data_IF_570627851446
#
_entry.id   IF_570627851446
#
_cell.length_a   1.000
_cell.length_b   1.000
_cell.length_c   1.000
_cell.angle_alpha   90.00
_cell.angle_beta   90.00
_cell.angle_gamma   90.00
#
_symmetry.space_group_name_H-M   'P 1'
#
loop_
_entity.id
_entity.type
_entity.pdbx_description
1 polymer ?
#
# COMPACT_ATOMS: atom_id res chain seq x y z
N UNK A 1 -1.54 20.07 0.63
CA UNK A 1 -1.36 21.10 0.66
C UNK A 1 -1.24 21.98 -0.42
N UNK A 2 -1.93 22.99 -0.78
CA UNK A 2 -1.97 23.70 -2.02
C UNK A 2 -0.66 24.60 -2.12
N UNK A 3 -0.34 25.02 -0.89
CA UNK A 3 1.03 25.77 -0.51
C UNK A 3 2.30 24.95 -1.23
N UNK A 4 2.27 23.82 -1.76
CA UNK A 4 3.42 22.93 -1.57
C UNK A 4 4.17 22.92 -3.11
N UNK A 5 5.39 22.91 -3.36
CA UNK A 5 6.27 22.40 -4.19
C UNK A 5 5.93 21.45 -5.19
N UNK A 6 6.05 21.28 -6.38
CA UNK A 6 5.58 20.24 -7.02
C UNK A 6 6.02 18.76 -6.46
N UNK A 7 5.12 18.11 -6.07
CA UNK A 7 5.65 16.78 -5.59
C UNK A 7 5.97 15.61 -6.32
N UNK A 8 6.98 14.86 -5.86
CA UNK A 8 7.20 13.21 -6.57
C UNK A 8 6.19 12.59 -6.94
N UNK A 9 6.46 11.86 -8.13
CA UNK A 9 5.20 11.18 -9.12
C UNK A 9 5.61 9.74 -8.52
N UNK A 10 4.43 9.25 -8.75
CA UNK A 10 4.57 7.63 -9.01
C UNK A 10 5.97 6.95 -9.55
N UNK A 11 6.43 7.47 -11.00
CA UNK A 11 7.44 7.10 -11.66
C UNK A 11 8.34 7.29 -10.45
N UNK A 12 8.62 8.41 -9.56
CA UNK A 12 9.75 8.64 -8.91
C UNK A 12 9.98 7.64 -7.27
N UNK A 13 8.58 7.23 -7.00
CA UNK A 13 7.96 6.10 -6.10
C UNK A 13 9.10 4.87 -6.84
N UNK A 14 8.39 4.41 -8.22
CA UNK A 14 8.80 3.25 -8.54
C UNK A 14 10.59 3.24 -8.56
N UNK A 15 11.26 4.53 -9.14
CA UNK A 15 12.93 4.38 -9.27
C UNK A 15 13.64 4.40 -7.81
N UNK A 16 12.87 5.33 -6.81
CA UNK A 16 13.73 5.15 -5.64
C UNK A 16 13.63 3.72 -4.71
N UNK A 17 11.89 3.22 -4.45
CA UNK A 17 11.60 1.86 -4.42
C UNK A 17 12.79 0.44 -5.13
N UNK A 18 12.31 0.43 -6.17
CA UNK A 18 13.86 -0.41 -6.69
C UNK A 18 14.97 -0.38 -6.36
N UNK A 19 15.75 1.13 -6.11
CA UNK A 19 16.98 1.56 -5.83
C UNK A 19 17.21 0.92 -4.72
N UNK A 20 16.18 1.23 -3.69
CA UNK A 20 16.10 0.51 -2.12
C UNK A 20 16.28 -0.72 -2.03
N UNK A 21 15.22 -1.51 -2.87
CA UNK A 21 15.38 -2.89 -3.03
C UNK A 21 16.15 -3.49 -3.22
N UNK A 22 17.67 -2.96 -4.38
CA UNK A 22 18.22 -3.36 -4.87
C UNK A 22 19.61 -3.62 -3.94
N UNK A 23 19.52 -2.43 -3.31
CA UNK A 23 20.78 -2.39 -2.04
C UNK A 23 20.33 -3.30 -0.85
N UNK A 24 19.03 -3.60 -1.15
CA UNK A 24 18.55 -4.19 0.43
C UNK A 24 18.86 -6.20 0.13
N UNK A 25 19.73 -6.75 1.17
CA UNK A 25 20.16 -8.04 1.29
C UNK A 25 19.18 -9.11 1.68
N UNK A 26 18.60 -8.32 2.70
CA UNK A 26 17.17 -9.46 3.09
C UNK A 26 16.01 -8.94 2.71
N UNK A 27 14.87 -9.54 3.20
CA UNK A 27 13.92 -9.46 3.03
C UNK A 27 13.26 -7.56 3.13
N UNK A 28 12.97 -7.00 1.91
CA UNK A 28 12.27 -6.10 1.66
C UNK A 28 10.97 -5.57 2.29
N UNK A 29 10.58 -5.05 3.17
CA UNK A 29 9.07 -5.15 3.73
C UNK A 29 8.45 -3.60 3.25
N UNK A 30 7.40 -3.17 2.63
CA UNK A 30 6.75 -2.11 2.47
C UNK A 30 5.26 -2.00 3.03
N UNK A 31 4.94 -0.72 3.52
CA UNK A 31 3.50 -0.14 3.64
C UNK A 31 2.89 0.36 3.65
N UNK A 32 2.08 0.41 2.46
CA UNK A 32 1.26 1.34 1.52
C UNK A 32 -0.58 1.00 1.56
N UNK A 33 -1.48 2.03 1.14
CA UNK A 33 -2.80 1.73 1.68
C UNK A 33 -3.63 0.72 1.28
N UNK A 34 -4.48 -0.01 1.68
CA UNK A 34 -4.45 -1.61 0.95
C UNK A 34 -5.07 -1.02 -0.38
N UNK A 35 -6.40 0.20 -0.42
CA UNK A 35 -6.81 0.28 -1.46
C UNK A 35 -6.24 1.22 -2.34
N UNK A 36 -4.95 1.77 -2.45
CA UNK A 36 -3.96 2.92 -3.08
C UNK A 36 -3.43 1.41 -4.26
N UNK A 37 -3.95 1.57 -5.54
CA UNK A 37 -3.45 0.52 -6.91
C UNK A 37 -2.53 1.41 -7.63
N UNK A 38 -2.17 2.52 -7.38
CA UNK A 38 -1.36 3.27 -8.08
C UNK A 38 -0.20 2.96 -7.09
N UNK A 39 -0.01 2.66 -6.08
CA UNK A 39 1.26 2.35 -5.48
C UNK A 39 1.45 0.94 -5.30
N UNK A 40 0.34 -0.04 -6.00
CA UNK A 40 0.41 -1.27 -5.84
C UNK A 40 1.35 -1.55 -6.96
N UNK A 41 0.43 -0.93 -7.96
CA UNK A 41 1.14 -1.01 -9.39
C UNK A 41 3.15 -0.53 -9.31
N UNK A 42 3.19 1.01 -8.65
CA UNK A 42 4.64 1.31 -8.66
C UNK A 42 5.64 0.21 -7.80
N UNK A 43 5.04 -0.40 -6.70
CA UNK A 43 5.93 -1.72 -6.07
C UNK A 43 5.69 -2.92 -6.97
N UNK A 44 4.99 -3.39 -7.58
CA UNK A 44 4.51 -4.52 -8.74
C UNK A 44 6.25 -3.71 -9.69
N UNK A 45 6.07 -2.90 -10.00
CA UNK A 45 7.18 -2.09 -11.34
C UNK A 45 8.49 -2.07 -10.43
N UNK A 46 8.32 -1.84 -9.34
CA UNK A 46 9.46 -1.91 -8.35
C UNK A 46 10.36 -3.41 -8.11
N UNK A 47 8.62 -4.55 -8.12
CA UNK A 47 9.69 -5.69 -7.81
C UNK A 47 10.32 -6.12 -8.96
N UNK A 48 9.66 -5.80 -10.35
CA UNK A 48 10.22 -6.66 -11.61
C UNK A 48 11.31 -6.17 -11.76
N UNK A 49 11.71 -4.68 -11.91
CA UNK A 49 13.05 -4.06 -12.03
C UNK A 49 14.60 -4.45 -10.97
N UNK A 50 13.78 -5.11 -9.70
CA UNK A 50 14.93 -5.58 -9.00
C UNK A 50 14.76 -6.96 -9.24
N UNK A 51 14.22 -7.76 -9.66
CA UNK A 51 13.90 -9.10 -10.07
C UNK A 51 13.74 -10.00 -8.49
N UNK A 52 12.70 -9.34 -7.94
CA UNK A 52 12.15 -9.67 -6.97
C UNK A 52 10.22 -9.85 -7.12
N UNK A 53 9.92 -10.54 -6.46
CA UNK A 53 8.54 -10.76 -6.25
C UNK A 53 7.91 -10.00 -5.30
N UNK A 54 6.39 -9.31 -5.68
CA UNK A 54 5.66 -8.69 -4.92
C UNK A 54 5.10 -9.77 -3.87
N UNK A 55 4.92 -10.10 -2.70
CA UNK A 55 4.07 -10.55 -2.49
C UNK A 55 3.20 -9.08 -1.29
N UNK A 56 1.86 -9.80 -1.86
CA UNK A 56 0.51 -9.14 -1.38
C UNK A 56 -0.13 -10.04 -0.41
N UNK A 57 -1.22 -9.08 0.16
CA UNK A 57 -2.11 -9.74 1.19
C UNK A 57 -3.36 -10.18 0.46
N UNK A 58 -4.03 -11.48 1.09
CA UNK A 58 -5.67 -11.57 0.02
C UNK A 58 -6.09 -10.81 0.03
N UNK A 59 -6.36 -9.59 0.73
CA UNK A 59 -7.25 -8.41 0.09
C UNK A 59 -6.83 -7.98 -1.15
N UNK A 60 -5.32 -7.40 -1.12
CA UNK A 60 -5.31 -7.30 -2.36
C UNK A 60 -5.46 -8.29 -3.70
N UNK A 61 -4.99 -9.39 -3.40
CA UNK A 61 -5.56 -10.39 -4.31
C UNK A 61 -6.63 -10.41 -5.00
N UNK A 62 -7.75 -10.36 -3.42
CA UNK A 62 -8.95 -10.37 -4.12
C UNK A 62 -9.89 -9.08 -4.68
N UNK A 63 -8.86 -7.75 -4.55
CA UNK A 63 -9.12 -6.27 -5.22
C UNK A 63 -8.61 -6.83 -6.95
N UNK A 64 -7.24 -7.38 -7.09
CA UNK A 64 -6.78 -7.38 -8.57
C UNK A 64 -7.82 -8.77 -8.99
N UNK A 65 -8.37 -9.61 -8.53
CA UNK A 65 -8.93 -10.50 -8.83
C UNK A 65 -10.50 -9.85 -9.45
N UNK A 66 -11.06 -8.91 -8.59
CA UNK A 66 -12.33 -7.76 -9.27
C UNK A 66 -11.85 -7.09 -10.19
N UNK A 67 -10.33 -6.47 -10.74
CA UNK A 67 -10.21 -5.75 -11.72
C UNK A 67 -10.13 -6.77 -12.75
N UNK A 68 -9.46 -7.98 -13.10
CA UNK A 68 -9.01 -8.83 -13.57
C UNK A 68 -10.46 -9.46 -14.28
N UNK A 69 -11.43 -9.47 -13.66
CA UNK A 69 -13.13 -9.71 -14.17
C UNK A 69 -13.88 -8.87 -14.74
N UNK A 70 -13.01 -7.55 -14.37
CA UNK A 70 -13.61 -6.28 -15.22
C UNK A 70 -13.72 -6.12 -16.45
N UNK A 71 -14.29 -6.01 -17.45
CA UNK A 71 -14.47 -5.94 -19.33
C UNK A 71 -13.81 -4.66 -18.69
N UNK A 72 -13.70 -3.41 -18.39
CA UNK A 72 -13.17 -2.19 -18.56
C UNK A 72 -12.33 -1.93 -17.59
N UNK A 73 -11.56 -2.62 -16.92
CA UNK A 73 -10.17 -2.68 -15.95
C UNK A 73 -9.77 -3.84 -16.79
N UNK A 74 -9.62 -5.02 -17.01
CA UNK A 74 -8.97 -5.81 -17.51
C UNK A 74 -7.81 -5.57 -18.17
N UNK A 75 -6.34 -5.86 -17.43
CA UNK A 75 -5.59 -5.44 -18.13
C UNK A 75 -4.37 -4.23 -17.76
N UNK A 76 -5.13 -3.27 -17.18
CA UNK A 76 -4.91 -2.21 -16.53
C UNK A 76 -4.10 -2.73 -15.17
N UNK A 77 -4.63 -3.89 -14.09
CA UNK A 77 -3.43 -4.30 -13.34
C UNK A 77 -3.18 -5.82 -13.40
N UNK A 78 -1.77 -5.86 -12.57
CA UNK A 78 -1.78 -7.37 -13.14
C UNK A 78 -2.32 -8.00 -12.62
N UNK A 79 -2.78 -9.64 -13.18
CA UNK A 79 -3.44 -10.13 -12.57
C UNK A 79 -3.48 -10.91 -11.16
N UNK A 80 -4.26 -11.25 -10.63
CA UNK A 80 -3.67 -11.95 -9.26
C UNK A 80 -2.86 -13.35 -9.45
N UNK A 81 -2.60 -14.31 -10.62
CA UNK A 81 -1.72 -14.91 -11.03
C UNK A 81 -0.51 -14.57 -11.31
N UNK A 82 -0.56 -13.30 -11.74
CA UNK A 82 0.63 -12.60 -12.58
C UNK A 82 2.15 -13.28 -11.75
N UNK A 83 3.04 -13.65 -12.88
CA UNK A 83 4.45 -14.67 -12.12
C UNK A 83 4.92 -13.67 -11.38
N UNK A 84 5.04 -12.18 -11.43
CA UNK A 84 5.49 -11.51 -10.24
C UNK A 84 5.08 -10.88 -9.16
N UNK A 85 3.65 -11.49 -8.71
CA UNK A 85 2.59 -11.89 -7.94
C UNK A 85 2.87 -12.86 -7.09
N UNK A 86 3.24 -12.81 -5.53
CA UNK A 86 2.90 -13.94 -4.36
C UNK A 86 1.35 -13.64 -3.71
N UNK A 87 0.79 -14.71 -3.29
CA UNK A 87 -0.16 -13.94 -2.52
C UNK A 87 -0.07 -14.77 -1.47
N UNK A 88 0.53 -13.79 0.28
CA UNK A 88 0.33 -14.52 1.37
C UNK A 88 -0.86 -14.40 1.89
N UNK A 89 -0.52 -16.02 2.29
CA UNK A 89 -1.91 -16.92 3.15
C UNK A 89 -1.51 -16.59 4.17
N UNK A 90 -2.13 -15.63 5.22
CA UNK A 90 -2.09 -15.37 6.25
C UNK A 90 -2.56 -16.64 7.42
N UNK A 91 -1.96 -16.97 8.80
CA UNK A 91 -2.95 -17.64 9.25
C UNK A 91 -4.28 -17.74 9.38
N UNK A 92 -4.74 -18.92 9.13
CA UNK A 92 -6.09 -18.78 9.70
C UNK A 92 -6.50 -18.83 11.54
N UNK A 93 -7.44 -18.28 11.80
CA UNK A 93 -8.43 -17.75 12.93
C UNK A 93 -7.63 -19.09 14.30
N UNK A 94 -7.92 -20.87 13.63
CA UNK A 94 -6.94 -21.86 14.37
C UNK A 94 -5.51 -22.03 13.67
N UNK A 95 -4.90 -21.48 12.82
CA UNK A 95 -3.68 -21.44 12.44
C UNK A 95 -3.51 -22.96 11.83
N UNK A 96 -4.41 -23.47 10.97
CA UNK A 96 -4.11 -24.92 10.54
C UNK A 96 -3.16 -24.79 9.08
N UNK A 97 -2.66 -23.34 8.69
CA UNK A 97 -2.11 -23.87 7.24
C UNK A 97 -1.04 -24.75 7.41
N UNK A 98 0.15 -24.80 8.69
CA UNK A 98 1.43 -25.71 8.83
C UNK A 98 1.05 -27.12 9.31
N UNK A 99 -0.59 -27.87 9.60
CA UNK A 99 -0.99 -28.57 10.40
C UNK A 99 -1.02 -29.72 9.30
N UNK A 100 -0.49 -30.99 9.98
CA UNK A 100 -0.84 -32.40 9.35
C UNK A 100 -2.27 -32.16 8.80
N UNK A 101 -2.45 -32.66 7.56
CA UNK A 101 -4.07 -32.53 6.59
C UNK A 101 -4.41 -34.04 7.52
N UNK A 102 -3.83 -34.62 7.53
CA UNK A 102 -4.14 -36.18 8.13
C UNK A 102 -4.85 -36.17 9.50
N UNK A 103 -4.66 -34.93 10.07
CA UNK A 103 -5.03 -34.65 11.62
C UNK A 103 -5.94 -33.52 11.38
N UNK A 104 -6.12 -32.41 10.74
CA UNK A 104 -6.53 -31.54 10.16
C UNK A 104 -7.60 -31.37 8.74
N UNK A 105 -8.29 -32.13 8.20
CA UNK A 105 -8.64 -32.50 7.40
C UNK A 105 -8.77 -30.97 6.27
N UNK A 106 -8.94 -31.26 5.22
CA UNK A 106 -9.02 -30.44 4.16
C UNK A 106 -9.95 -29.18 4.25
N UNK A 107 -11.19 -30.00 4.77
CA UNK A 107 -12.41 -29.77 5.16
C UNK A 107 -12.48 -28.57 6.54
N UNK A 108 -11.26 -29.02 7.18
CA UNK A 108 -11.18 -28.08 8.40
C UNK A 108 -9.90 -27.07 8.17
N UNK A 109 -8.97 -27.29 7.41
CA UNK A 109 -8.47 -26.23 7.13
C UNK A 109 -8.94 -25.28 6.28
N UNK A 110 -10.01 -25.12 5.52
CA UNK A 110 -11.12 -24.57 4.61
C UNK A 110 -11.63 -23.76 5.61
N UNK A 111 -12.00 -24.62 6.76
CA UNK A 111 -13.02 -23.51 7.29
C UNK A 111 -12.83 -22.82 8.57
N UNK A 112 -10.95 -22.52 8.57
CA UNK A 112 -10.08 -21.96 9.23
C UNK A 112 -10.59 -20.47 8.81
N UNK A 113 -10.58 -20.46 7.52
CA UNK A 113 -10.54 -19.02 6.25
C UNK A 113 -12.02 -18.66 6.05
N UNK A 114 -12.11 -17.50 6.19
CA UNK A 114 -13.37 -16.70 5.77
C UNK A 114 -13.86 -17.23 4.48
N UNK A 115 -15.54 -16.95 3.79
CA UNK A 115 -15.53 -18.27 2.46
C UNK A 115 -14.47 -17.64 1.20
N UNK A 116 -14.44 -15.80 1.16
CA UNK A 116 -14.00 -15.06 -0.29
C UNK A 116 -12.40 -15.16 -0.05
N UNK A 117 -11.98 -15.80 1.72
CA UNK A 117 -10.21 -16.20 1.54
C UNK A 117 -9.89 -17.92 0.67
N UNK A 118 -10.87 -18.83 1.12
CA UNK A 118 -10.96 -19.95 0.60
C UNK A 118 -9.95 -20.34 -0.71
N UNK A 119 -10.54 -19.69 -1.02
CA UNK A 119 -10.12 -19.72 -3.29
C UNK A 119 -8.10 -19.25 -3.46
N UNK A 120 -8.09 -19.00 -2.51
CA UNK A 120 -6.66 -18.10 -2.41
C UNK A 120 -5.83 -19.43 -2.04
N UNK A 121 -5.94 -20.37 -1.55
CA UNK A 121 -5.20 -21.41 -1.18
C UNK A 121 -4.88 -21.98 -2.16
N UNK A 122 -5.63 -22.52 -3.44
CA UNK A 122 -5.37 -23.06 -4.49
C UNK A 122 -4.57 -22.27 -5.40
N UNK A 123 -4.30 -20.93 -5.00
CA UNK A 123 -3.61 -20.95 -6.47
C UNK A 123 -2.46 -20.55 -6.35
N UNK A 124 -1.95 -20.99 -7.63
CA UNK A 124 -0.39 -21.67 -7.73
C UNK A 124 0.53 -20.80 -7.29
N UNK A 125 0.59 -19.17 -6.98
CA UNK A 125 1.33 -18.46 -6.51
C UNK A 125 0.81 -18.10 -5.22
N UNK A 126 0.12 -19.12 -4.38
CA UNK A 126 0.04 -18.63 -2.87
C UNK A 126 1.11 -19.05 -2.12
N UNK A 127 1.62 -18.39 -1.35
CA UNK A 127 2.92 -18.62 -0.20
C UNK A 127 2.64 -18.07 0.96
N UNK A 128 3.42 -19.00 2.18
CA UNK A 128 3.36 -18.71 3.32
C UNK A 128 4.23 -18.13 4.19
N UNK A 129 4.31 -18.25 5.24
CA UNK A 129 5.71 -17.21 6.11
C UNK A 129 6.96 -18.76 5.81
N UNK A 130 6.45 -19.61 5.74
CA UNK A 130 7.33 -20.67 5.65
C UNK A 130 8.19 -20.14 4.16
N UNK A 131 7.69 -19.90 3.06
CA UNK A 131 8.11 -19.71 1.69
C UNK A 131 8.95 -18.39 1.97
N UNK A 132 8.60 -17.49 2.28
CA UNK A 132 8.81 -16.15 2.81
C UNK A 132 10.03 -16.55 3.73
N UNK A 133 10.33 -17.06 4.90
CA UNK A 133 11.07 -17.41 5.50
C UNK A 133 12.43 -18.06 4.73
N UNK A 134 12.37 -18.71 3.55
CA UNK A 134 13.36 -19.81 2.65
C UNK A 134 13.83 -18.71 1.82
N UNK A 135 13.14 -17.33 1.62
CA UNK A 135 13.80 -16.95 0.22
C UNK A 135 13.30 -15.22 0.30
N UNK A 136 13.61 -14.89 1.50
CA UNK A 136 13.63 -13.23 1.80
C UNK A 136 14.12 -12.50 1.00
N UNK A 137 15.40 -12.70 0.34
CA UNK A 137 15.94 -11.56 -0.44
C UNK A 137 15.46 -11.71 -1.80
N UNK A 138 14.45 -12.76 -2.43
CA UNK A 138 13.53 -12.51 -3.86
C UNK A 138 12.40 -11.96 -3.38
N UNK A 139 11.92 -11.11 -2.18
CA UNK A 139 10.50 -10.59 -1.96
C UNK A 139 10.62 -9.38 -1.50
N UNK A 140 9.46 -8.39 -1.82
CA UNK A 140 9.25 -7.52 -1.61
C UNK A 140 7.61 -7.53 -1.08
N UNK A 141 7.98 -7.77 0.61
CA UNK A 141 6.62 -8.19 1.53
C UNK A 141 5.75 -7.05 2.01
N UNK A 142 4.56 -7.06 1.18
CA UNK A 142 3.57 -5.80 1.52
C UNK A 142 2.86 -6.36 3.12
N UNK A 143 3.26 -5.12 4.00
CA UNK A 143 2.89 -5.29 5.40
C UNK A 143 2.44 -4.53 5.95
N UNK A 144 1.11 -4.08 6.40
CA UNK A 144 0.48 -3.37 6.65
C UNK A 144 0.72 -3.09 8.04
N UNK A 145 0.14 -1.85 8.89
CA UNK A 145 0.21 -1.66 10.14
C UNK A 145 -0.27 -2.47 10.81
N UNK A 146 -1.78 -3.04 10.11
CA UNK A 146 -2.83 -3.66 11.30
C UNK A 146 -2.16 -5.09 11.32
N UNK A 147 -0.86 -5.37 10.56
CA UNK A 147 -0.48 -6.84 10.29
C UNK A 147 0.81 -7.12 10.60
N UNK A 148 1.47 -6.75 11.44
CA UNK A 148 2.83 -6.19 12.11
C UNK A 148 2.95 -7.98 13.06
N UNK A 149 2.15 -8.20 13.58
CA UNK A 149 2.28 -9.72 13.90
C UNK A 149 2.50 -10.80 13.21
N UNK A 150 2.52 -10.05 11.79
CA UNK A 150 3.16 -11.48 11.02
C UNK A 150 4.33 -11.56 10.48
N UNK A 151 5.26 -10.46 11.26
CA UNK A 151 6.43 -10.43 11.34
C UNK A 151 7.27 -11.72 12.35
N UNK A 152 6.17 -12.13 13.12
CA UNK A 152 6.67 -13.19 14.29
C UNK A 152 6.83 -14.23 13.51
N UNK A 153 6.31 -14.90 12.88
CA UNK A 153 6.41 -16.32 12.00
C UNK A 153 7.43 -15.68 10.97
N UNK A 154 7.16 -14.74 10.13
CA UNK A 154 8.12 -14.26 8.52
C UNK A 154 9.75 -14.28 9.25
N UNK A 155 10.11 -13.77 10.68
CA UNK A 155 11.49 -13.53 11.05
C UNK A 155 12.36 -12.89 10.28
N UNK A 156 11.91 -11.73 9.95
CA UNK A 156 12.93 -11.04 9.15
C UNK A 156 14.66 -10.91 9.19
N UNK A 157 15.45 -11.55 8.54
CA UNK A 157 16.74 -11.68 8.70
C UNK A 157 17.37 -10.47 8.57
N UNK A 158 18.71 -10.81 9.27
CA UNK A 158 19.79 -9.22 8.82
C UNK A 158 19.25 -8.86 7.98
N UNK A 159 20.05 -7.78 7.52
CA UNK A 159 19.79 -6.98 5.82
C UNK A 159 18.65 -6.79 5.33
N UNK A 160 17.28 -7.02 6.13
CA UNK A 160 16.25 -6.53 6.19
C UNK A 160 15.79 -4.88 6.01
N UNK A 161 15.21 -4.07 5.10
CA UNK A 161 14.78 -2.86 5.60
C UNK A 161 12.86 -2.84 5.61
N UNK A 162 12.80 -1.55 5.75
CA UNK A 162 11.18 -1.23 5.49
C UNK A 162 11.35 0.30 5.00
N UNK A 163 10.12 0.15 4.07
CA UNK A 163 9.94 1.45 2.96
C UNK A 163 8.24 1.44 3.55
N UNK A 164 8.11 2.99 4.36
CA UNK A 164 6.75 3.20 4.80
C UNK A 164 6.66 3.85 3.46
N UNK A 165 5.53 4.22 2.64
CA UNK A 165 4.38 4.45 1.81
C UNK A 165 2.99 5.28 2.01
N UNK A 166 3.10 5.53 3.60
CA UNK A 166 2.29 5.90 4.04
C UNK A 166 1.67 7.35 3.94
N UNK A 167 1.15 8.15 4.07
CA UNK A 167 1.19 9.57 4.75
C UNK A 167 1.63 10.07 5.69
N UNK A 168 2.43 11.08 6.23
CA UNK A 168 3.00 11.55 7.40
C UNK A 168 2.06 11.90 8.76
N UNK A 169 1.90 11.78 9.41
CA UNK A 169 1.27 11.91 10.48
C UNK A 169 0.77 13.40 10.64
N UNK A 170 -0.02 13.92 10.70
CA UNK A 170 -0.49 15.59 10.84
C UNK A 170 -0.85 15.47 12.43
N UNK A 171 -1.59 15.01 13.08
CA UNK A 171 -1.76 14.67 14.31
C UNK A 171 -1.12 13.82 15.16
N UNK A 172 -1.62 14.43 16.45
CA UNK A 172 -0.87 12.92 17.75
C UNK A 172 -1.11 11.74 17.68
N UNK A 173 -2.68 11.68 17.32
CA UNK A 173 -2.74 9.97 17.36
C UNK A 173 -1.77 9.29 16.19
N UNK A 174 -1.69 9.83 15.00
CA UNK A 174 -1.22 9.51 14.30
C UNK A 174 0.69 9.32 14.30
N UNK A 175 1.23 10.47 15.28
CA UNK A 175 2.38 10.30 15.91
C UNK A 175 2.87 9.16 16.54
N UNK A 176 1.70 9.01 17.38
CA UNK A 176 1.91 7.60 18.24
C UNK A 176 1.91 6.63 17.54
N UNK A 177 0.97 6.51 16.63
CA UNK A 177 0.66 5.13 15.61
C UNK A 177 2.21 4.73 15.13
N UNK A 178 2.68 5.99 14.88
CA UNK A 178 4.01 5.86 13.78
C UNK A 178 4.98 5.36 14.56
N UNK A 179 5.30 5.81 15.71
CA UNK A 179 6.21 5.36 16.90
C UNK A 179 5.91 3.65 17.32
N UNK A 180 4.85 3.75 17.48
CA UNK A 180 4.53 1.97 17.13
C UNK A 180 5.29 1.06 16.51
N UNK A 181 4.24 1.45 15.23
CA UNK A 181 4.90 0.78 13.79
C UNK A 181 6.46 0.62 13.85
N UNK A 182 7.35 1.88 14.34
CA UNK A 182 8.97 1.83 14.06
C UNK A 182 9.19 0.89 15.22
N UNK A 183 8.58 1.07 16.67
CA UNK A 183 9.05 -0.28 17.52
C UNK A 183 8.75 -1.92 17.13
N UNK A 184 7.53 -1.94 16.31
CA UNK A 184 7.83 -3.13 15.81
C UNK A 184 9.04 -3.77 15.14
N UNK A 185 9.20 -2.57 14.29
CA UNK A 185 10.55 -2.94 13.32
C UNK A 185 11.89 -2.93 13.86
N UNK A 186 11.60 -2.11 14.89
CA UNK A 186 12.87 -2.52 15.84
C UNK A 186 13.17 -3.35 16.76
N UNK A 187 11.80 -4.04 17.31
CA UNK A 187 11.86 -5.47 17.89
C UNK A 187 12.33 -6.46 16.22
N UNK A 188 11.69 -6.64 15.74
CA UNK A 188 11.93 -7.30 14.44
C UNK A 188 14.12 -7.21 13.96
N UNK A 189 14.62 -6.39 14.54
CA UNK A 189 15.56 -6.37 13.50
C UNK A 189 16.00 -5.67 12.04
N UNK A 190 14.84 -5.04 11.70
CA UNK A 190 14.73 -4.93 10.63
C UNK A 190 15.43 -3.28 10.83
N UNK A 191 14.72 -2.44 11.61
CA UNK A 191 15.35 -1.36 11.94
C UNK A 191 16.13 -1.30 13.52
N UNK A 192 17.19 -0.12 12.75
CA UNK A 192 18.25 0.12 14.55
C UNK A 192 17.37 1.03 15.00
N UNK A 193 16.93 1.60 16.22
CA UNK A 193 16.34 2.74 17.16
C UNK A 193 16.83 3.80 16.84
N UNK A 194 17.90 4.16 15.89
CA UNK A 194 18.15 5.46 15.61
C UNK A 194 18.26 5.63 14.05
N UNK A 195 18.04 4.17 13.53
CA UNK A 195 17.90 4.90 12.08
C UNK A 195 16.29 4.94 11.46
N UNK A 196 16.35 5.82 11.12
CA UNK A 196 14.72 6.07 10.02
C UNK A 196 14.49 4.78 8.69
N UNK A 197 13.34 4.28 8.76
CA UNK A 197 12.91 3.73 7.61
C UNK A 197 13.07 4.85 6.05
N UNK A 198 12.63 4.26 4.80
CA UNK A 198 12.47 4.91 3.85
C UNK A 198 11.02 5.37 3.53
N UNK A 199 10.86 6.56 4.02
CA UNK A 199 9.36 7.49 3.70
C UNK A 199 9.41 7.83 2.36
N UNK A 200 8.68 7.24 1.70
CA UNK A 200 8.42 7.46 0.42
C UNK A 200 7.01 7.57 -0.34
N UNK A 201 6.21 8.74 -0.37
CA UNK A 201 4.91 8.82 -0.53
C UNK A 201 4.75 9.84 -1.08
N UNK A 202 3.94 9.78 -1.95
CA UNK A 202 3.24 10.93 -2.99
C UNK A 202 1.77 11.32 -2.56
N UNK A 203 1.30 12.79 -2.52
CA UNK A 203 0.32 12.73 -2.43
C UNK A 203 -0.95 12.56 -3.06
N UNK A 204 -2.26 12.05 -2.99
CA UNK A 204 -3.18 11.64 -3.97
C UNK A 204 -3.69 12.81 -4.46
N UNK A 205 -3.22 14.30 -3.63
CA UNK A 205 -4.17 15.54 -4.06
C UNK A 205 -3.47 15.79 -5.09
N UNK A 206 -4.02 16.50 -5.68
CA UNK A 206 -3.28 18.41 -6.75
C UNK A 206 -2.78 18.62 -5.83
N UNK A 207 -1.29 19.08 -6.54
CA UNK A 207 -0.41 20.57 -5.70
C UNK A 207 -1.00 21.60 -6.33
N UNK A 208 -0.81 22.92 -5.97
CA UNK A 208 -1.32 24.13 -5.70
C UNK A 208 -1.17 24.35 -7.48
N UNK A 209 0.13 23.89 -8.21
CA UNK A 209 -0.01 24.49 -9.43
C UNK A 209 -1.10 22.92 -10.83
N UNK A 210 -1.06 22.25 -10.15
CA UNK A 210 -1.99 21.03 -10.93
C UNK A 210 -3.56 21.35 -10.74
N UNK A 211 -3.84 22.11 -9.66
CA UNK A 211 -5.12 22.81 -9.07
C UNK A 211 -5.66 23.80 -9.67
N UNK A 212 -4.17 24.96 -9.97
CA UNK A 212 -4.26 25.95 -10.60
C UNK A 212 -4.87 25.32 -12.10
N UNK A 213 -4.66 25.07 -13.07
CA UNK A 213 -4.02 24.36 -13.92
C UNK A 213 -5.23 24.00 -14.55
N UNK A 214 -6.13 22.98 -13.36
CA UNK A 214 -7.33 22.49 -13.70
C UNK A 214 -8.34 23.70 -13.60
N UNK A 215 -8.28 25.22 -12.49
CA UNK A 215 -9.32 26.12 -13.04
C UNK A 215 -8.85 26.88 -13.72
N UNK A 216 -7.56 27.27 -14.37
CA UNK A 216 -7.77 28.16 -15.63
C UNK A 216 -8.29 27.19 -16.42
N UNK A 217 -8.14 26.12 -16.92
CA UNK A 217 -8.56 25.53 -18.36
C UNK A 217 -9.82 25.21 -18.40
N UNK A 218 -10.59 25.18 -17.18
CA UNK A 218 -12.12 24.52 -17.19
C UNK A 218 -12.99 25.27 -17.35
N UNK A 219 -12.48 26.88 -18.00
CA UNK A 219 -13.28 28.32 -18.05
C UNK A 219 -14.67 28.14 -17.30
N UNK A 220 -14.55 27.65 -15.63
CA UNK A 220 -15.63 28.11 -15.09
C UNK A 220 -16.13 29.28 -14.88
N UNK A 221 -17.54 29.20 -14.59
CA UNK A 221 -18.38 30.64 -14.13
C UNK A 221 -18.01 31.10 -12.89
N UNK A 222 -17.97 30.04 -12.27
CA UNK A 222 -18.08 29.98 -10.69
C UNK A 222 -16.87 28.85 -10.15
N UNK A 223 -15.97 29.37 -9.23
CA UNK A 223 -16.02 27.84 -8.42
C UNK A 223 -15.93 27.84 -6.86
N UNK A 224 -16.44 26.66 -6.36
CA UNK A 224 -16.71 26.16 -4.78
C UNK A 224 -15.43 25.45 -4.45
N UNK A 225 -14.89 26.03 -3.83
CA UNK A 225 -13.91 24.87 -3.30
C UNK A 225 -14.64 23.80 -1.98
N UNK A 226 -14.27 22.73 -1.90
CA UNK A 226 -14.75 21.73 -1.25
C UNK A 226 -13.63 20.69 -0.56
N UNK A 227 -13.67 20.55 0.53
CA UNK A 227 -12.26 19.26 0.78
C UNK A 227 -11.27 20.01 1.06
N UNK A 228 -11.24 21.09 1.93
CA UNK A 228 -9.79 21.73 2.15
C UNK A 228 -10.42 23.03 3.20
N UNK A 229 -9.49 22.82 4.19
CA UNK A 229 -9.79 24.22 5.44
C UNK A 229 -9.56 25.56 5.03
N UNK A 230 -8.62 25.94 3.93
CA UNK A 230 -8.14 26.76 3.23
C UNK A 230 -8.88 27.01 1.88
N UNK A 231 -9.74 27.89 2.14
CA UNK A 231 -10.73 27.90 0.20
C UNK A 231 -10.11 29.66 0.37
N UNK A 232 -9.38 30.53 1.09
CA UNK A 232 -8.76 31.56 0.80
C UNK A 232 -7.73 31.58 -0.90
N UNK A 233 -6.79 30.24 -1.11
CA UNK A 233 -6.20 30.03 -2.18
C UNK A 233 -7.10 30.17 -3.44
N UNK A 234 -8.30 29.62 -3.21
CA UNK A 234 -8.91 29.48 -4.91
C UNK A 234 -9.12 30.65 -5.23
N UNK A 235 -9.22 31.93 -4.52
CA UNK A 235 -9.89 33.96 -4.55
C UNK A 235 -8.81 33.93 -5.29
N UNK A 236 -7.59 33.33 -5.18
CA UNK A 236 -6.60 33.75 -6.17
C UNK A 236 -6.27 33.55 -7.55
N UNK A 237 -7.12 32.74 -7.54
CA UNK A 237 -7.15 31.41 -9.02
C UNK A 237 -8.73 31.66 -9.98
N UNK A 238 -9.78 32.05 -9.13
CA UNK A 238 -11.00 32.57 -9.68
C UNK A 238 -11.50 33.48 -9.64
N UNK A 239 -11.99 34.48 -10.09
CA UNK A 239 -12.59 35.74 -9.13
C UNK A 239 -13.98 35.56 -9.24
N UNK A 240 -14.57 34.28 -9.11
CA UNK A 240 -15.82 34.14 -9.14
C UNK A 240 -16.06 33.04 -7.79
N UNK A 241 -15.61 33.25 -6.99
CA UNK A 241 -15.07 32.19 -5.86
C UNK A 241 -16.15 31.94 -4.88
N UNK A 242 -17.19 30.57 -4.30
CA UNK A 242 -18.04 31.17 -3.23
C UNK A 242 -17.76 29.77 -2.53
N UNK A 243 -17.27 30.41 -0.95
CA UNK A 243 -17.05 29.36 0.56
C UNK A 243 -18.63 29.09 0.47
N UNK A 244 -18.25 27.65 1.01
CA UNK A 244 -19.44 27.17 1.87
C UNK A 244 -19.30 26.59 2.97
N UNK A 245 -20.17 26.62 4.00
CA UNK A 245 -20.20 25.74 5.23
C UNK A 245 -20.77 24.22 4.58
N UNK A 246 -20.84 23.64 6.25
CA UNK A 246 -21.16 21.90 5.39
C UNK A 246 -22.98 22.65 6.33
N UNK A 247 -23.59 21.76 5.23
CA UNK A 247 -25.12 21.52 5.09
C UNK A 247 -25.32 22.45 4.40
N UNK A 248 -24.63 23.78 3.86
CA UNK A 248 -24.78 25.20 3.17
C UNK A 248 -25.79 24.47 2.02
N UNK A 249 -26.59 25.72 1.51
CA UNK A 249 -27.48 25.44 0.14
C UNK A 249 -27.09 26.51 -0.90
N UNK A 250 -26.09 26.02 -1.79
CA UNK A 250 -26.04 27.09 -3.09
C UNK A 250 -26.99 26.81 -3.99
N UNK A 251 -27.47 28.31 -4.52
CA UNK A 251 -28.34 28.20 -5.27
C UNK A 251 -27.73 28.93 -6.57
N UNK A 252 -27.55 28.26 -7.69
CA UNK A 252 -26.84 28.63 -9.38
C UNK A 252 -27.61 29.34 -9.92
#
# INVERSE_FOLDING_TARGET
RVDAVPSLTEYDVETKVADIVNNTKGLAICGYPVRDLDRLLSFYIAAKNSNRDLVIDMKQAYLLKLFHASDALRGKYPSPTDKNIKIYIQRGSWGLIDKDINKFTEKLLLADYASWQQEFLDYPNAVDYRDIQKKQNQYIFFCSDFRLQDLIDIKPSEGATYIRSLTEPFDLEMELKEEQVKNWFVHFGVLKKEQDWHQIHVSGHGDGEQIKYVVDNTNAKSLIPIHTEHDEYHKKWHSNVTSVNQHESFKL
#
